data_IF_620143153705
#
_entry.id   IF_620143153705
#
_cell.length_a   1.000
_cell.length_b   1.000
_cell.length_c   1.000
_cell.angle_alpha   90.00
_cell.angle_beta   90.00
_cell.angle_gamma   90.00
#
_symmetry.space_group_name_H-M   'P 1'
#
loop_
_entity.id
_entity.type
_entity.pdbx_description
1 polymer ?
#
# COMPACT_ATOMS: atom_id res chain seq x y z
N UNK A 1 -22.57 -23.42 31.02
CA UNK A 1 -22.67 -21.66 30.43
C UNK A 1 -22.16 -21.40 29.09
N UNK A 2 -23.03 -20.83 27.64
CA UNK A 2 -22.95 -20.61 26.38
C UNK A 2 -21.77 -19.69 26.23
N UNK A 3 -20.95 -19.98 25.88
CA UNK A 3 -19.62 -19.27 25.44
C UNK A 3 -20.54 -18.46 24.52
N UNK A 4 -20.87 -17.16 24.74
CA UNK A 4 -21.61 -15.99 23.50
C UNK A 4 -20.39 -16.22 22.47
N UNK A 5 -21.03 -16.63 21.35
CA UNK A 5 -20.40 -16.18 19.87
C UNK A 5 -19.32 -15.35 19.73
N UNK A 6 -18.70 -14.94 19.78
CA UNK A 6 -17.42 -14.28 19.25
C UNK A 6 -18.22 -13.03 18.33
N UNK A 7 -18.37 -11.76 18.66
CA UNK A 7 -19.65 -10.57 18.23
C UNK A 7 -19.21 -10.64 16.70
N UNK A 8 -19.87 -11.48 15.93
CA UNK A 8 -19.99 -11.34 14.62
C UNK A 8 -20.25 -10.37 13.81
N UNK A 9 -20.92 -9.59 14.34
CA UNK A 9 -21.07 -7.74 14.21
C UNK A 9 -20.31 -6.97 14.06
N UNK A 10 -19.19 -7.07 14.54
CA UNK A 10 -17.95 -6.31 14.89
C UNK A 10 -17.11 -6.16 13.42
N UNK A 11 -16.95 -7.68 13.89
CA UNK A 11 -16.19 -7.88 12.36
C UNK A 11 -16.92 -7.67 11.00
N UNK A 12 -18.30 -7.56 11.13
CA UNK A 12 -18.80 -7.36 9.83
C UNK A 12 -19.08 -5.58 9.78
N UNK A 13 -19.16 -5.25 10.45
CA UNK A 13 -19.02 -3.62 10.72
C UNK A 13 -17.96 -3.02 9.75
N UNK A 14 -16.55 -3.30 10.98
CA UNK A 14 -15.47 -3.05 10.15
C UNK A 14 -14.76 -3.13 9.27
N UNK A 15 -15.45 -4.80 8.51
CA UNK A 15 -15.19 -5.09 7.12
C UNK A 15 -15.99 -4.30 6.41
N UNK A 16 -17.16 -3.92 6.22
CA UNK A 16 -18.18 -2.70 5.61
C UNK A 16 -17.27 -1.46 5.64
N UNK A 17 -17.07 -0.63 6.64
CA UNK A 17 -16.14 0.51 6.83
C UNK A 17 -15.00 0.38 6.06
N UNK A 18 -14.01 -0.67 6.20
CA UNK A 18 -13.14 -0.84 5.27
C UNK A 18 -12.81 -0.94 4.28
N UNK A 19 -14.05 -1.20 3.19
CA UNK A 19 -14.67 -1.72 2.21
C UNK A 19 -15.14 0.04 1.56
N UNK A 20 -15.71 0.62 2.42
CA UNK A 20 -15.99 2.05 1.88
C UNK A 20 -15.12 3.21 1.99
N UNK A 21 -14.13 2.68 2.79
CA UNK A 21 -13.25 3.81 2.52
C UNK A 21 -12.10 3.21 1.67
N UNK A 22 -11.52 2.22 1.56
CA UNK A 22 -10.55 2.36 0.52
C UNK A 22 -10.78 2.39 -0.78
N UNK A 23 -11.73 3.15 -1.09
CA UNK A 23 -12.23 3.47 -2.94
C UNK A 23 -11.71 5.23 -2.65
N UNK A 24 -11.57 5.78 -1.49
CA UNK A 24 -11.35 6.86 -1.05
C UNK A 24 -10.05 7.51 -0.97
N UNK A 25 -9.29 6.22 -0.40
CA UNK A 25 -7.83 6.27 -0.18
C UNK A 25 -7.33 6.27 -1.16
N UNK A 26 -7.93 4.71 -1.79
CA UNK A 26 -6.97 4.67 -3.60
C UNK A 26 -7.46 6.00 -4.32
N UNK A 27 -8.26 6.33 -4.38
CA UNK A 27 -8.33 7.61 -5.70
C UNK A 27 -7.51 8.99 -5.29
N UNK A 28 -7.38 8.90 -3.18
CA UNK A 28 -6.20 10.32 -2.77
C UNK A 28 -4.93 10.01 -3.23
N UNK A 29 -4.26 8.72 -3.01
CA UNK A 29 -3.32 8.52 -3.44
C UNK A 29 -3.22 8.50 -5.07
N UNK A 30 -3.63 7.98 -5.91
CA UNK A 30 -3.42 8.17 -7.84
C UNK A 30 -4.08 9.62 -7.68
N UNK A 31 -4.54 10.77 -7.26
CA UNK A 31 -4.60 12.32 -7.30
C UNK A 31 -3.50 12.76 -7.38
N UNK A 32 -2.56 11.86 -6.17
CA UNK A 32 -0.85 12.26 -5.64
C UNK A 32 -0.22 12.15 -6.59
N UNK A 33 -0.44 11.08 -7.10
CA UNK A 33 0.94 10.37 -7.99
C UNK A 33 0.39 11.75 -9.19
N UNK A 34 -1.03 11.64 -9.82
CA UNK A 34 -1.06 12.88 -10.91
C UNK A 34 -0.71 14.44 -10.99
N UNK A 35 -0.86 14.59 -9.53
CA UNK A 35 -0.22 15.88 -8.96
C UNK A 35 1.54 16.15 -9.58
N UNK A 36 1.84 15.03 -8.64
CA UNK A 36 3.31 14.98 -9.07
C UNK A 36 4.02 14.90 -10.34
N UNK A 37 2.74 14.56 -11.17
CA UNK A 37 3.16 14.23 -12.78
C UNK A 37 3.03 15.25 -13.41
N UNK A 38 2.24 15.99 -13.10
CA UNK A 38 1.68 17.28 -13.63
C UNK A 38 3.06 18.41 -13.35
N UNK A 39 3.15 18.25 -12.00
CA UNK A 39 4.35 19.34 -11.54
C UNK A 39 6.08 19.27 -12.00
N UNK A 40 5.97 18.52 -12.86
CA UNK A 40 7.39 18.35 -13.54
C UNK A 40 7.85 19.00 -14.33
N UNK A 41 8.94 19.95 -13.95
CA UNK A 41 9.62 21.09 -14.81
C UNK A 41 10.27 20.26 -15.83
N UNK A 42 9.70 19.77 -17.25
CA UNK A 42 10.43 19.36 -18.05
C UNK A 42 11.31 20.11 -19.08
N UNK A 43 11.41 20.96 -18.88
CA UNK A 43 12.47 22.18 -19.18
C UNK A 43 13.91 21.77 -18.90
N UNK A 44 13.73 22.20 -17.49
CA UNK A 44 14.85 21.82 -15.94
C UNK A 44 15.03 20.82 -16.24
N UNK A 45 13.98 19.24 -16.48
CA UNK A 45 15.19 18.05 -16.35
C UNK A 45 15.59 17.59 -17.59
N UNK A 46 15.24 18.21 -18.97
CA UNK A 46 15.68 17.78 -20.02
C UNK A 46 17.13 19.17 -19.95
N UNK A 47 16.97 19.35 -19.56
CA UNK A 47 18.43 20.71 -19.30
C UNK A 47 19.29 20.26 -17.88
N UNK A 48 19.42 19.94 -17.23
CA UNK A 48 19.79 19.02 -16.08
C UNK A 48 20.50 17.30 -16.46
N UNK A 49 19.67 16.32 -17.70
CA UNK A 49 20.17 15.66 -17.88
C UNK A 49 21.10 15.68 -19.26
N UNK A 50 20.56 16.85 -19.73
CA UNK A 50 22.02 17.06 -21.09
C UNK A 50 23.31 17.36 -20.45
N UNK A 51 23.42 18.01 -19.09
CA UNK A 51 24.52 18.46 -18.38
C UNK A 51 24.49 17.31 -17.64
N UNK A 52 24.20 16.35 -17.94
CA UNK A 52 24.42 14.94 -16.61
C UNK A 52 24.51 15.58 -15.16
N UNK A 53 23.24 16.19 -14.88
CA UNK A 53 23.51 16.92 -13.66
C UNK A 53 22.29 16.08 -12.96
N UNK A 54 22.41 15.63 -12.23
CA UNK A 54 21.50 14.03 -11.73
C UNK A 54 21.00 14.79 -10.85
N UNK A 55 21.38 15.69 -9.78
CA UNK A 55 20.80 16.21 -8.47
C UNK A 55 19.28 17.01 -9.22
N UNK A 56 20.70 18.43 -9.97
CA UNK A 56 19.01 19.16 -10.57
C UNK A 56 18.26 18.09 -11.96
N UNK A 57 18.58 17.27 -11.83
CA UNK A 57 17.44 16.17 -13.24
C UNK A 57 16.15 16.09 -11.64
N UNK A 58 16.35 15.86 -10.46
CA UNK A 58 15.98 15.14 -9.65
C UNK A 58 14.89 16.18 -8.98
N UNK A 59 15.51 17.38 -8.55
CA UNK A 59 14.85 18.80 -8.87
C UNK A 59 13.89 18.81 -9.39
N UNK A 60 13.73 19.21 -10.18
CA UNK A 60 13.20 19.11 -11.78
C UNK A 60 12.15 18.31 -11.91
N UNK A 61 12.05 17.15 -11.27
CA UNK A 61 10.97 16.61 -10.71
C UNK A 61 9.77 17.12 -9.88
N UNK A 62 10.35 18.05 -9.13
CA UNK A 62 9.17 18.72 -7.90
C UNK A 62 8.68 18.00 -6.95
N UNK A 63 9.56 16.47 -6.43
CA UNK A 63 8.73 15.73 -5.99
C UNK A 63 8.91 16.47 -4.48
N UNK A 64 7.72 16.12 -4.04
CA UNK A 64 7.38 17.20 -2.37
C UNK A 64 6.37 16.60 -1.61
N UNK A 65 6.07 16.50 -0.69
CA UNK A 65 5.62 15.88 0.49
C UNK A 65 4.06 16.43 0.45
N UNK A 66 3.92 17.90 -0.24
CA UNK A 66 2.47 18.77 -0.14
C UNK A 66 1.68 18.07 -1.19
N UNK A 67 1.79 17.12 -2.45
CA UNK A 67 1.16 16.21 -3.25
C UNK A 67 0.54 15.42 -2.55
N UNK A 68 0.97 14.79 -1.52
CA UNK A 68 0.10 13.72 -0.83
C UNK A 68 -0.89 14.35 0.41
N UNK A 69 -0.93 15.92 0.46
CA UNK A 69 -2.15 16.29 1.32
C UNK A 69 -3.49 15.60 0.68
N UNK A 70 -4.01 15.30 -0.07
CA UNK A 70 -5.40 14.67 -0.13
C UNK A 70 -5.28 13.51 0.58
N UNK A 71 -4.08 12.41 0.24
CA UNK A 71 -3.89 11.28 0.81
C UNK A 71 -3.92 10.69 2.09
N UNK A 72 -3.32 12.45 2.99
CA UNK A 72 -3.09 12.50 4.17
C UNK A 72 -4.55 12.83 4.91
N UNK A 73 -5.27 13.95 4.67
CA UNK A 73 -6.19 13.93 5.20
C UNK A 73 -7.15 12.92 5.04
N UNK A 74 -7.44 11.82 3.88
CA UNK A 74 -8.41 10.84 3.86
C UNK A 74 -7.84 9.58 4.81
N UNK A 75 -6.37 9.41 4.86
CA UNK A 75 -6.08 8.75 5.38
C UNK A 75 -6.30 8.58 7.32
N UNK A 76 -6.43 10.37 7.59
CA UNK A 76 -6.57 11.28 9.25
C UNK A 76 -8.46 10.90 9.21
N UNK A 77 -8.96 10.82 7.88
CA UNK A 77 -10.28 10.78 8.14
C UNK A 77 -10.72 9.17 8.72
N UNK A 78 -10.33 8.76 8.09
CA UNK A 78 -10.62 6.81 8.00
C UNK A 78 -10.31 6.10 9.53
N UNK A 79 -8.94 6.86 9.83
CA UNK A 79 -8.52 6.66 11.58
C UNK A 79 -9.99 7.22 12.33
N UNK A 80 -9.95 8.63 11.85
CA UNK A 80 -10.87 9.44 13.13
C UNK A 80 -12.25 8.60 12.77
N UNK A 81 -13.20 8.42 11.98
CA UNK A 81 -14.09 7.80 11.26
C UNK A 81 -14.29 6.10 12.26
N UNK A 82 -13.13 5.61 11.96
CA UNK A 82 -12.95 3.80 12.71
C UNK A 82 -13.03 4.37 13.73
N UNK A 83 -12.02 5.25 14.53
CA UNK A 83 -12.40 5.48 16.01
C UNK A 83 -13.41 5.50 16.86
N UNK A 84 -14.40 6.66 15.72
CA UNK A 84 -15.74 6.89 16.27
C UNK A 84 -16.51 5.70 15.93
N UNK A 85 -16.73 5.16 15.17
CA UNK A 85 -17.40 3.80 15.15
C UNK A 85 -17.13 2.65 15.66
N UNK A 86 -15.50 2.58 16.66
CA UNK A 86 -15.55 1.93 17.79
C UNK A 86 -16.47 2.50 18.89
N UNK A 87 -16.43 3.83 19.22
CA UNK A 87 -16.75 4.35 20.38
C UNK A 87 -18.38 3.97 20.11
N UNK A 88 -18.86 4.25 18.94
CA UNK A 88 -20.80 4.21 19.16
C UNK A 88 -20.22 2.37 19.43
N UNK A 89 -19.92 1.61 19.14
CA UNK A 89 -20.05 0.07 19.17
C UNK A 89 -19.90 0.24 20.63
N UNK A 90 -18.34 0.55 21.11
CA UNK A 90 -18.90 0.21 22.72
C UNK A 90 -19.86 1.04 23.57
N UNK A 91 -20.97 2.09 23.23
CA UNK A 91 -21.59 2.27 24.13
C UNK A 91 -23.06 2.08 23.64
N UNK A 92 -23.11 1.33 22.62
CA UNK A 92 -24.25 0.14 22.36
C UNK A 92 -23.88 -0.96 22.97
N UNK A 93 -22.61 -1.43 23.34
CA UNK A 93 -22.39 -2.62 24.37
C UNK A 93 -22.79 -2.02 25.91
N UNK A 94 -23.05 -0.96 26.05
CA UNK A 94 -23.32 -0.53 27.88
C UNK A 94 -22.00 -0.45 28.34
N UNK A 95 -20.65 -0.39 27.72
CA UNK A 95 -19.20 -0.51 28.57
C UNK A 95 -18.85 1.22 28.73
N UNK A 96 -19.40 1.97 27.91
CA UNK A 96 -18.72 3.28 27.61
C UNK A 96 -19.86 4.39 28.15
N UNK A 97 -20.75 4.14 28.13
CA UNK A 97 -22.03 5.20 29.16
C UNK A 97 -21.78 6.17 28.38
N UNK A 98 -23.30 7.21 28.53
CA UNK A 98 -23.19 8.53 27.65
C UNK A 98 -21.82 8.60 27.88
N UNK A 99 -21.74 9.52 26.52
CA UNK A 99 -20.91 10.50 26.06
C UNK A 99 -19.51 10.14 25.82
N UNK A 100 -18.93 8.76 25.60
CA UNK A 100 -17.78 7.94 25.18
C UNK A 100 -17.73 8.13 23.78
N UNK A 101 -16.77 9.27 23.38
CA UNK A 101 -16.05 9.80 22.21
C UNK A 101 -15.00 9.34 21.97
N UNK A 102 -14.62 9.21 21.30
CA UNK A 102 -13.11 8.89 20.09
C UNK A 102 -12.42 9.86 20.85
N UNK A 103 -11.76 10.11 20.91
CA UNK A 103 -10.83 11.73 20.68
C UNK A 103 -9.63 11.73 20.04
N UNK A 104 -9.28 12.42 18.89
CA UNK A 104 -8.40 12.15 18.12
C UNK A 104 -7.03 13.02 18.94
N UNK A 105 -7.46 14.33 19.94
CA UNK A 105 -6.39 14.42 20.70
C UNK A 105 -6.12 13.90 21.43
N UNK A 106 -6.32 12.67 21.87
CA UNK A 106 -5.70 11.91 23.00
C UNK A 106 -4.12 11.93 22.17
N UNK A 107 -2.96 11.98 23.19
CA UNK A 107 -1.53 11.65 22.83
C UNK A 107 -1.35 9.89 22.11
N UNK A 108 -1.83 8.98 22.57
CA UNK A 108 -1.81 8.36 21.42
C UNK A 108 -2.55 7.99 20.08
N UNK A 109 -3.12 8.64 19.72
CA UNK A 109 -4.27 9.12 18.53
C UNK A 109 -3.39 9.76 17.41
N UNK A 110 -2.51 10.95 18.14
CA UNK A 110 -2.18 11.74 17.58
C UNK A 110 -0.27 11.30 17.36
N UNK A 111 0.12 10.27 17.78
CA UNK A 111 1.24 9.59 17.85
C UNK A 111 1.17 8.73 16.65
N UNK A 112 -0.06 8.14 16.61
CA UNK A 112 -0.65 7.51 15.42
C UNK A 112 -0.41 8.03 14.13
N UNK A 113 -1.00 8.80 14.22
CA UNK A 113 -1.09 10.13 12.92
C UNK A 113 -0.25 10.17 12.05
N UNK A 114 1.39 11.14 13.33
CA UNK A 114 2.28 10.91 12.85
C UNK A 114 2.95 10.14 12.51
N UNK A 115 3.39 8.56 13.07
CA UNK A 115 3.60 7.59 12.48
C UNK A 115 3.24 7.21 11.61
N UNK A 116 1.96 7.03 11.06
CA UNK A 116 1.18 5.97 10.02
C UNK A 116 0.40 7.16 8.84
N UNK A 117 0.56 8.64 9.17
CA UNK A 117 0.58 8.87 8.15
C UNK A 117 1.46 10.10 7.26
N UNK A 118 2.04 11.27 8.46
CA UNK A 118 2.90 12.40 8.34
C UNK A 118 4.34 11.57 7.56
N UNK A 119 5.11 10.29 8.11
CA UNK A 119 5.79 9.73 8.12
C UNK A 119 6.26 8.87 7.00
N UNK A 120 4.70 8.50 6.62
CA UNK A 120 4.40 7.62 5.28
C UNK A 120 4.34 8.68 4.39
N UNK A 121 4.06 9.73 3.90
CA UNK A 121 4.26 10.68 3.24
C UNK A 121 5.58 11.07 2.95
N UNK A 122 6.19 11.19 3.94
CA UNK A 122 7.94 11.46 3.80
C UNK A 122 8.46 10.43 3.08
N UNK A 123 7.91 9.12 3.49
CA UNK A 123 8.65 8.01 2.90
C UNK A 123 7.89 7.58 1.25
N UNK A 124 7.04 8.28 0.98
CA UNK A 124 6.81 7.75 -0.39
C UNK A 124 7.60 8.68 -1.34
N UNK A 125 8.12 10.47 -0.71
CA UNK A 125 8.48 11.21 -1.21
C UNK A 125 10.21 10.66 -1.60
N UNK A 126 10.82 10.05 -0.36
CA UNK A 126 12.08 9.61 -0.66
C UNK A 126 12.47 8.57 -0.89
N UNK A 127 11.38 7.75 -1.46
CA UNK A 127 11.13 6.43 -2.50
C UNK A 127 11.26 7.13 -3.93
N UNK A 128 10.41 7.87 -4.00
CA UNK A 128 10.47 8.35 -5.37
C UNK A 128 11.53 8.77 -5.88
N UNK A 129 12.07 10.01 -4.79
CA UNK A 129 13.58 10.64 -5.16
C UNK A 129 14.90 8.78 -5.70
N UNK A 130 14.61 8.07 -4.58
CA UNK A 130 15.35 7.32 -4.45
C UNK A 130 15.13 5.99 -6.07
N UNK A 131 13.60 5.97 -6.64
CA UNK A 131 13.46 5.63 -7.73
C UNK A 131 13.99 6.52 -8.93
N UNK A 132 13.92 7.47 -9.23
CA UNK A 132 14.12 8.89 -10.06
C UNK A 132 15.91 8.69 -10.14
N UNK A 133 16.66 8.71 -9.18
CA UNK A 133 17.83 8.63 -9.15
C UNK A 133 18.26 7.62 -10.04
N UNK A 134 18.42 6.02 -9.15
CA UNK A 134 18.07 4.40 -10.13
C UNK A 134 17.57 4.35 -11.51
N UNK A 135 16.54 5.20 -12.04
CA UNK A 135 16.44 5.39 -13.32
C UNK A 135 17.09 6.33 -13.94
N UNK A 136 17.80 7.47 -13.35
CA UNK A 136 19.04 8.19 -14.48
C UNK A 136 19.83 7.17 -14.62
N UNK A 137 20.45 7.24 -13.53
CA UNK A 137 22.23 6.44 -13.41
C UNK A 137 21.84 5.15 -14.12
N UNK A 138 21.07 3.84 -14.27
CA UNK A 138 20.28 3.34 -15.41
C UNK A 138 20.61 3.89 -16.40
N UNK A 139 19.65 4.49 -16.71
CA UNK A 139 19.87 5.40 -18.29
C UNK A 139 21.28 5.96 -18.83
N UNK A 140 21.85 6.80 -18.43
CA UNK A 140 23.02 7.22 -18.53
C UNK A 140 24.26 5.96 -18.50
N UNK A 141 23.84 4.84 -17.72
CA UNK A 141 24.93 3.62 -17.92
C UNK A 141 24.70 2.82 -19.00
N UNK A 142 23.57 2.93 -19.75
CA UNK A 142 23.03 2.15 -20.92
C UNK A 142 23.47 3.12 -22.49
N UNK A 143 23.74 4.47 -22.18
CA UNK A 143 24.00 5.13 -23.09
C UNK A 143 22.64 6.07 -23.89
N UNK A 144 21.76 6.29 -22.68
CA UNK A 144 20.47 7.06 -23.18
C UNK A 144 20.13 8.07 -23.45
N UNK A 145 19.62 8.50 -24.73
CA UNK A 145 19.74 9.98 -24.52
C UNK A 145 18.58 10.72 -23.26
N UNK A 146 19.45 11.93 -22.88
CA UNK A 146 18.26 12.92 -21.70
C UNK A 146 16.58 12.74 -22.56
N UNK A 147 16.30 12.74 -23.39
CA UNK A 147 15.04 12.59 -23.74
C UNK A 147 14.28 11.56 -23.70
N UNK A 148 15.14 10.30 -23.61
CA UNK A 148 14.33 8.93 -23.20
C UNK A 148 14.20 8.88 -21.65
N UNK A 149 15.35 8.92 -20.83
CA UNK A 149 15.24 9.23 -19.48
C UNK A 149 14.29 9.76 -19.10
N UNK A 150 13.99 10.91 -19.11
CA UNK A 150 12.69 12.20 -19.19
C UNK A 150 11.73 11.23 -18.97
N UNK A 151 11.39 10.75 -20.22
CA UNK A 151 10.23 9.72 -20.44
C UNK A 151 9.64 8.84 -19.63
N UNK A 152 11.25 8.31 -18.99
CA UNK A 152 11.16 6.55 -18.32
C UNK A 152 10.75 7.57 -17.28
N UNK A 153 11.13 8.64 -16.66
CA UNK A 153 10.68 9.00 -15.66
C UNK A 153 9.33 9.37 -15.31
N UNK A 154 8.99 10.50 -16.37
CA UNK A 154 7.92 11.40 -15.84
C UNK A 154 6.92 10.70 -16.79
N UNK A 155 6.89 9.68 -17.92
CA UNK A 155 5.85 9.27 -18.65
C UNK A 155 5.65 10.47 -20.14
N UNK A 156 4.73 10.44 -20.57
CA UNK A 156 4.58 11.07 -22.27
C UNK A 156 3.47 11.61 -21.66
N UNK A 157 2.90 13.04 -22.48
CA UNK A 157 1.84 13.34 -22.53
C UNK A 157 0.82 13.12 -23.15
N UNK A 158 -0.18 13.14 -22.79
CA UNK A 158 -1.30 12.12 -23.09
C UNK A 158 -2.66 12.66 -22.60
N UNK A 159 -3.69 13.28 -23.60
CA UNK A 159 -4.67 14.11 -23.20
C UNK A 159 -4.54 15.68 -22.47
N UNK A 160 -3.62 16.43 -22.52
CA UNK A 160 -3.21 17.43 -21.46
C UNK A 160 -2.36 17.24 -20.13
N UNK A 161 -2.25 15.83 -19.92
CA UNK A 161 -1.57 15.22 -18.39
C UNK A 161 -0.35 14.53 -19.45
N UNK A 162 0.61 14.55 -18.62
CA UNK A 162 2.13 13.59 -18.25
C UNK A 162 1.69 12.14 -18.02
N UNK A 163 1.32 11.12 -18.21
CA UNK A 163 1.19 9.40 -18.04
C UNK A 163 2.23 8.36 -18.40
N UNK A 164 2.23 7.68 -17.43
CA UNK A 164 3.88 6.66 -17.63
C UNK A 164 4.71 7.14 -16.79
N UNK A 165 5.93 6.52 -17.26
CA UNK A 165 6.80 6.66 -16.69
C UNK A 165 6.98 5.96 -15.22
N UNK A 166 8.20 6.10 -14.52
CA UNK A 166 8.35 5.52 -13.23
C UNK A 166 7.87 6.04 -12.09
N UNK A 167 7.64 7.58 -11.98
CA UNK A 167 6.60 8.23 -11.26
C UNK A 167 5.38 7.81 -10.49
N UNK A 168 5.65 7.39 -9.39
CA UNK A 168 4.38 7.03 -8.95
C UNK A 168 4.51 5.10 -8.55
N UNK A 169 5.54 4.72 -8.84
CA UNK A 169 5.39 3.12 -8.72
C UNK A 169 6.88 3.66 -7.58
N UNK A 170 7.29 2.38 -6.56
CA UNK A 170 8.05 1.84 -6.21
C UNK A 170 9.14 1.08 -6.65
N UNK A 171 9.74 1.11 -5.85
CA UNK A 171 11.52 0.63 -6.59
C UNK A 171 11.06 -1.39 -7.28
N UNK A 172 10.18 -2.16 -6.65
CA UNK A 172 10.23 -3.53 -7.62
C UNK A 172 9.17 -3.20 -8.68
N UNK A 173 8.48 -2.49 -8.23
CA UNK A 173 7.65 -2.24 -9.78
C UNK A 173 8.44 -1.35 -11.03
N UNK A 174 8.99 -0.16 -10.27
CA UNK A 174 10.28 0.56 -11.47
C UNK A 174 10.45 -0.13 -12.25
N UNK A 175 11.28 -1.00 -11.40
CA UNK A 175 13.06 -1.93 -12.08
C UNK A 175 12.26 -2.76 -13.03
N UNK A 176 10.77 -3.81 -12.70
CA UNK A 176 9.58 -4.24 -13.85
C UNK A 176 9.47 -3.45 -14.63
N UNK A 177 8.96 -2.41 -14.74
CA UNK A 177 8.38 -1.43 -15.43
C UNK A 177 9.78 -1.46 -16.51
N UNK A 178 11.36 -0.99 -15.71
CA UNK A 178 12.54 -0.51 -16.84
C UNK A 178 12.96 -2.52 -17.38
N UNK A 179 12.50 -3.45 -16.87
CA UNK A 179 13.16 -4.55 -17.06
C UNK A 179 12.14 -4.81 -18.58
N UNK A 180 10.76 -4.68 -18.22
CA UNK A 180 10.05 -5.16 -20.10
C UNK A 180 10.12 -3.95 -20.76
N UNK A 181 10.14 -2.48 -20.36
CA UNK A 181 10.06 -1.64 -21.45
C UNK A 181 11.40 -1.59 -22.29
N UNK A 182 12.82 -1.95 -21.48
CA UNK A 182 14.16 -1.75 -22.14
C UNK A 182 14.30 -2.85 -22.82
N UNK A 183 13.79 -3.99 -22.40
CA UNK A 183 13.65 -5.28 -22.77
C UNK A 183 13.13 -5.40 -24.28
N UNK A 184 11.82 -4.81 -24.67
CA UNK A 184 11.51 -4.67 -25.21
C UNK A 184 12.31 -4.15 -26.99
N UNK A 185 13.17 -2.96 -26.76
CA UNK A 185 14.00 -2.20 -27.52
C UNK A 185 14.58 -3.53 -28.66
N UNK A 186 15.35 -4.45 -27.59
CA UNK A 186 16.56 -5.17 -29.01
C UNK A 186 15.89 -6.75 -28.96
N UNK A 187 16.28 -7.35 -29.81
CA UNK A 187 16.04 -9.16 -30.21
C UNK A 187 16.16 -9.49 -28.91
N UNK A 188 17.74 -9.58 -28.56
CA UNK A 188 18.36 -9.42 -27.45
C UNK A 188 17.71 -9.97 -25.84
N UNK A 189 16.82 -8.69 -25.62
CA UNK A 189 16.05 -8.34 -24.82
C UNK A 189 14.72 -8.92 -24.46
N UNK A 190 14.24 -9.46 -25.87
CA UNK A 190 13.12 -9.63 -26.03
C UNK A 190 13.34 -11.24 -25.40
N UNK A 191 14.36 -11.91 -26.10
CA UNK A 191 14.73 -13.20 -25.56
C UNK A 191 14.81 -13.61 -24.00
N UNK A 192 15.51 -12.55 -23.32
CA UNK A 192 15.48 -12.52 -22.06
C UNK A 192 14.17 -12.08 -21.13
N UNK A 193 13.42 -11.83 -21.86
CA UNK A 193 11.84 -11.47 -21.28
C UNK A 193 11.29 -12.88 -21.48
N UNK A 194 11.39 -13.94 -22.08
CA UNK A 194 10.67 -14.89 -22.89
C UNK A 194 11.46 -15.85 -21.95
N UNK A 195 10.84 -17.43 -21.17
CA UNK A 195 10.55 -18.58 -20.66
C UNK A 195 9.82 -19.53 -21.65
N UNK A 196 10.98 -20.51 -21.84
CA UNK A 196 10.71 -21.42 -22.43
C UNK A 196 10.34 -22.63 -21.40
N UNK A 197 9.41 -22.96 -21.66
CA UNK A 197 9.06 -24.14 -20.39
C UNK A 197 9.36 -25.46 -20.22
N UNK A 198 9.58 -26.41 -19.76
CA UNK A 198 9.98 -27.46 -20.07
C UNK A 198 8.74 -28.69 -21.12
N UNK A 199 7.57 -27.93 -21.20
CA UNK A 199 6.58 -28.42 -22.19
C UNK A 199 6.69 -27.52 -23.48
N UNK A 200 7.73 -26.77 -23.87
CA UNK A 200 7.88 -25.91 -24.76
C UNK A 200 7.02 -24.91 -25.22
N UNK A 201 6.37 -24.88 -24.21
CA UNK A 201 5.96 -23.68 -24.02
C UNK A 201 6.17 -21.91 -23.36
N UNK A 202 5.73 -21.17 -24.12
CA UNK A 202 6.32 -19.57 -24.11
C UNK A 202 5.59 -19.27 -23.06
N UNK A 203 6.25 -18.68 -21.81
CA UNK A 203 5.86 -17.69 -21.28
C UNK A 203 6.81 -16.16 -20.99
N UNK A 204 5.95 -15.49 -20.12
CA UNK A 204 7.21 -14.03 -19.76
C UNK A 204 7.81 -14.09 -18.48
N UNK A 205 8.82 -13.56 -18.58
CA UNK A 205 9.39 -13.62 -16.96
C UNK A 205 8.42 -12.50 -15.96
N UNK A 206 8.00 -11.11 -16.43
CA UNK A 206 7.00 -10.56 -15.59
C UNK A 206 5.90 -10.82 -16.16
N UNK A 207 4.96 -10.55 -15.20
CA UNK A 207 3.40 -10.74 -15.69
C UNK A 207 3.00 -9.29 -16.38
N UNK A 208 2.34 -9.78 -17.79
CA UNK A 208 1.81 -8.04 -18.44
C UNK A 208 0.28 -8.75 -18.77
N UNK A 209 -0.14 -8.08 -19.60
CA UNK A 209 -1.20 -8.06 -20.38
C UNK A 209 -1.46 -8.82 -21.22
N UNK A 210 -2.37 -9.52 -21.91
CA UNK A 210 -2.56 -10.60 -22.71
C UNK A 210 -2.19 -9.86 -24.04
N UNK A 211 -2.46 -9.01 -24.61
CA UNK A 211 -2.03 -7.96 -25.50
C UNK A 211 0.00 -7.59 -25.83
N UNK A 212 0.07 -7.28 -24.45
CA UNK A 212 1.60 -7.25 -24.62
C UNK A 212 2.28 -8.49 -24.69
N UNK A 213 2.08 -9.55 -24.20
CA UNK A 213 2.34 -10.95 -23.97
C UNK A 213 2.72 -11.71 -25.45
N UNK A 214 1.16 -10.91 -26.42
CA UNK A 214 1.43 -11.49 -27.75
C UNK A 214 2.39 -11.19 -28.68
N UNK A 215 2.30 -9.64 -28.07
CA UNK A 215 3.50 -8.51 -28.94
C UNK A 215 5.04 -8.95 -28.53
N UNK A 216 5.14 -9.55 -27.43
CA UNK A 216 6.82 -10.01 -27.32
C UNK A 216 6.95 -11.27 -27.39
N UNK A 217 5.90 -12.49 -27.61
CA UNK A 217 5.57 -13.35 -27.94
C UNK A 217 6.06 -13.49 -29.35
N UNK A 218 5.49 -12.31 -30.27
CA UNK A 218 5.38 -12.36 -32.19
C UNK A 218 6.88 -11.93 -31.91
N UNK A 219 7.55 -10.91 -31.39
CA UNK A 219 8.98 -10.36 -31.67
C UNK A 219 9.78 -11.67 -31.46
N UNK A 220 9.64 -12.34 -30.13
CA UNK A 220 10.56 -13.42 -30.06
C UNK A 220 10.59 -14.32 -31.22
N UNK A 221 9.31 -14.74 -31.58
CA UNK A 221 9.43 -15.75 -32.82
C UNK A 221 10.08 -15.35 -33.91
N UNK A 222 10.25 -14.34 -34.36
CA UNK A 222 10.53 -13.57 -35.67
C UNK A 222 11.78 -13.15 -35.39
N UNK A 223 12.52 -13.45 -33.90
CA UNK A 223 14.53 -12.71 -33.70
C UNK A 223 14.32 -11.62 -33.52
N UNK A 224 13.45 -10.42 -33.80
CA UNK A 224 13.46 -9.06 -33.49
C UNK A 224 12.72 -8.47 -32.42
N UNK A 225 13.05 -7.00 -32.41
CA UNK A 225 12.81 -5.99 -31.01
C UNK A 225 11.28 -5.73 -31.45
N UNK A 226 10.59 -5.65 -30.31
CA UNK A 226 9.39 -5.49 -30.48
C UNK A 226 9.22 -4.09 -31.53
N UNK A 227 8.02 -3.95 -32.05
CA UNK A 227 7.99 -2.62 -33.26
C UNK A 227 7.64 -1.58 -32.50
N UNK A 228 8.20 -0.30 -32.70
CA UNK A 228 7.88 1.18 -31.97
C UNK A 228 6.47 1.36 -31.48
N UNK A 229 5.61 1.38 -32.75
CA UNK A 229 3.94 1.52 -32.38
C UNK A 229 3.64 0.47 -31.32
N UNK A 230 4.33 -0.57 -31.29
CA UNK A 230 3.31 -1.86 -30.18
C UNK A 230 4.08 -1.52 -28.93
N UNK A 231 5.36 -0.95 -28.73
CA UNK A 231 5.93 -0.72 -27.42
C UNK A 231 5.51 0.53 -26.47
N UNK A 232 5.23 1.57 -27.50
CA UNK A 232 4.55 2.41 -27.16
C UNK A 232 2.94 2.50 -26.38
N UNK A 233 2.32 1.53 -26.75
CA UNK A 233 1.37 0.94 -26.50
C UNK A 233 1.12 0.15 -25.21
N UNK A 234 1.84 -0.80 -25.39
CA UNK A 234 2.41 -1.73 -24.14
C UNK A 234 3.28 -1.24 -22.87
N UNK A 235 4.49 -0.08 -23.45
CA UNK A 235 4.75 0.75 -22.39
C UNK A 235 3.83 1.20 -20.92
N UNK A 236 2.60 2.03 -21.83
CA UNK A 236 1.40 2.61 -21.34
C UNK A 236 0.57 1.64 -20.29
N UNK A 237 0.15 0.78 -20.98
CA UNK A 237 -0.84 0.08 -20.60
C UNK A 237 -0.01 -0.81 -19.69
N UNK A 238 1.04 -1.42 -19.59
CA UNK A 238 1.94 -1.72 -18.16
C UNK A 238 2.45 -0.79 -16.95
N UNK A 239 3.04 0.20 -17.38
CA UNK A 239 2.79 1.43 -16.23
C UNK A 239 1.72 1.78 -15.95
N UNK A 240 0.49 1.68 -16.19
CA UNK A 240 -0.84 1.73 -15.55
C UNK A 240 -1.21 0.81 -14.76
N UNK A 241 -0.88 -0.52 -15.22
CA UNK A 241 -1.25 -1.66 -14.70
C UNK A 241 0.11 -1.55 -12.85
N UNK A 242 0.69 -1.19 -13.51
CA UNK A 242 1.89 -1.46 -12.07
C UNK A 242 1.81 -0.31 -11.09
N UNK A 243 0.78 1.03 -11.64
CA UNK A 243 0.32 2.03 -10.68
C UNK A 243 -0.55 1.79 -9.98
N UNK A 244 -1.95 0.91 -10.77
CA UNK A 244 -3.16 0.58 -10.39
C UNK A 244 -2.42 -0.13 -9.04
N UNK A 245 -1.59 -1.36 -9.77
CA UNK A 245 -1.57 -2.30 -8.52
C UNK A 245 -0.78 -1.85 -6.88
N UNK A 246 0.11 -0.49 -7.54
CA UNK A 246 0.50 -0.08 -6.19
C UNK A 246 -0.24 0.63 -5.45
N UNK A 247 -1.54 1.49 -5.95
CA UNK A 247 -2.65 1.98 -5.43
C UNK A 247 -3.41 1.22 -4.50
N UNK A 248 -3.68 0.05 -5.81
CA UNK A 248 -4.90 -1.27 -5.00
C UNK A 248 -3.87 -1.82 -3.38
N UNK A 249 -2.69 -1.80 -3.65
CA UNK A 249 -1.85 -2.35 -2.43
C UNK A 249 -1.71 -1.50 -1.06
N UNK A 250 -1.47 0.13 -0.98
CA UNK A 250 -1.78 0.91 -0.27
C UNK A 250 -2.66 1.28 0.26
N UNK A 251 -4.28 1.30 -0.96
CA UNK A 251 -5.42 1.44 -0.14
C UNK A 251 -5.96 0.62 0.73
N UNK A 252 -5.84 -1.10 -0.05
CA UNK A 252 -5.64 -1.98 0.92
C UNK A 252 -5.19 -1.85 2.57
N UNK A 253 -3.82 -1.66 2.67
CA UNK A 253 -3.38 -2.28 3.37
C UNK A 253 -3.20 -0.50 4.79
N UNK A 254 -3.15 0.16 4.37
CA UNK A 254 -3.11 1.66 4.89
C UNK A 254 -4.60 1.83 5.65
N UNK A 255 -5.52 1.66 5.07
CA UNK A 255 -7.07 1.50 5.10
C UNK A 255 -7.65 0.52 6.42
N UNK A 256 -7.30 -0.37 5.91
CA UNK A 256 -7.09 -1.64 6.87
C UNK A 256 -6.31 -1.63 8.16
N UNK A 257 -5.28 -0.53 8.08
CA UNK A 257 -4.09 -0.49 9.83
C UNK A 257 -4.98 0.68 10.00
N UNK A 258 -5.08 1.96 9.67
CA UNK A 258 -6.37 2.63 10.16
C UNK A 258 -6.97 2.16 11.07
N UNK A 259 -8.14 1.36 10.61
CA UNK A 259 -9.20 0.95 11.11
C UNK A 259 -8.73 -0.01 12.56
N UNK A 260 -7.65 -0.70 11.85
CA UNK A 260 -7.70 -1.79 13.18
C UNK A 260 -6.94 -0.94 14.54
N UNK A 261 -6.18 -0.19 14.26
CA UNK A 261 -5.26 0.83 15.03
C UNK A 261 -6.18 1.60 16.12
N UNK A 262 -7.15 2.20 14.99
CA UNK A 262 -7.96 2.98 15.31
C UNK A 262 -9.03 2.25 16.71
N UNK A 263 -9.58 1.43 16.25
CA UNK A 263 -10.06 0.30 17.30
C UNK A 263 -9.10 0.03 18.85
N UNK A 264 -7.99 -0.33 18.21
CA UNK A 264 -7.26 -0.43 19.57
C UNK A 264 -6.84 0.34 20.24
N UNK A 265 -7.25 1.75 19.58
CA UNK A 265 -6.99 3.15 20.69
C UNK A 265 -8.13 3.83 21.04
N UNK A 266 -9.45 3.02 20.82
CA UNK A 266 -10.20 3.67 20.98
C UNK A 266 -10.72 2.90 22.41
N UNK A 267 -10.07 1.85 22.36
CA UNK A 267 -10.41 0.54 23.89
C UNK A 267 -9.18 0.97 24.93
N UNK A 268 -8.33 1.72 24.02
CA UNK A 268 -6.89 2.16 25.45
C UNK A 268 -8.12 3.34 26.14
N UNK A 269 -8.12 3.93 25.21
CA UNK A 269 -9.11 5.73 25.67
C UNK A 269 -10.03 5.12 26.34
N UNK A 270 -11.09 4.24 26.39
CA UNK A 270 -12.14 3.61 27.45
C UNK A 270 -11.19 3.57 28.89
N UNK A 271 -10.47 2.40 28.69
CA UNK A 271 -9.76 2.02 29.43
C UNK A 271 -8.67 3.02 30.56
N UNK A 272 -8.47 4.06 29.57
CA UNK A 272 -7.93 4.89 30.46
C UNK A 272 -8.91 6.00 31.17
N UNK A 273 -9.64 6.38 30.15
CA UNK A 273 -11.15 7.19 30.93
C UNK A 273 -12.14 6.54 31.97
N UNK A 274 -12.19 5.47 31.94
CA UNK A 274 -12.79 4.77 32.82
C UNK A 274 -12.04 4.01 34.12
N UNK A 275 -10.81 4.07 33.82
CA UNK A 275 -10.15 3.29 34.97
C UNK A 275 -10.40 1.95 34.85
N UNK A 276 -10.60 1.37 33.79
CA UNK A 276 -10.47 -0.44 33.49
C UNK A 276 -9.39 -1.23 33.85
N UNK A 277 -9.53 -2.30 34.25
CA UNK A 277 -8.31 -2.88 34.24
C UNK A 277 -7.91 -3.04 32.84
N UNK A 278 -6.93 -2.87 32.35
CA UNK A 278 -6.67 -3.44 30.96
C UNK A 278 -6.72 -5.06 30.91
N UNK A 279 -6.17 -5.55 31.67
CA UNK A 279 -6.68 -7.02 31.54
C UNK A 279 -7.75 -7.64 31.92
N UNK A 280 -9.02 -6.81 32.01
CA UNK A 280 -9.91 -7.29 31.98
C UNK A 280 -10.53 -7.49 30.10
N UNK A 281 -9.81 -7.04 29.36
CA UNK A 281 -10.04 -6.79 28.50
C UNK A 281 -9.28 -8.14 27.37
N UNK A 282 -10.47 -8.30 26.54
CA UNK A 282 -9.91 -10.10 25.78
C UNK A 282 -10.05 -9.40 23.94
N UNK A 283 -8.18 -9.45 23.35
CA UNK A 283 -8.70 -9.15 21.97
C UNK A 283 -8.89 -10.53 21.51
N UNK A 284 -9.26 -11.37 20.48
CA UNK A 284 -9.46 -12.13 19.60
C UNK A 284 -9.26 -12.18 18.34
N UNK A 285 -8.16 -13.32 17.10
CA UNK A 285 -7.96 -12.89 16.43
C UNK A 285 -8.55 -13.47 15.49
N UNK A 286 -9.30 -12.87 14.54
CA UNK A 286 -10.00 -13.84 13.30
C UNK A 286 -8.97 -13.36 11.72
N UNK A 287 -8.80 -14.75 11.23
CA UNK A 287 -8.28 -14.73 9.85
C UNK A 287 -9.41 -14.41 9.23
N UNK A 288 -9.20 -13.44 8.20
CA UNK A 288 -10.08 -13.59 6.54
C UNK A 288 -9.34 -13.69 5.56
N UNK A 289 -10.13 -14.00 4.33
CA UNK A 289 -9.51 -13.71 3.57
C UNK A 289 -8.94 -12.29 2.90
N UNK A 290 -7.35 -11.70 2.32
CA UNK A 290 -7.29 -10.65 2.05
C UNK A 290 -7.27 -11.20 0.56
N UNK A 291 -6.31 -9.75 0.23
CA UNK A 291 -6.40 -10.15 -1.49
C UNK A 291 -5.38 -11.53 -2.39
N UNK A 292 -5.00 -11.97 -1.33
CA UNK A 292 -4.09 -13.18 -1.56
C UNK A 292 -4.98 -13.92 -1.62
N UNK A 293 -4.71 -14.98 -3.07
CA UNK A 293 -5.56 -16.20 -3.67
C UNK A 293 -5.60 -17.24 -2.17
N UNK A 294 -4.22 -17.58 -1.66
CA UNK A 294 -4.48 -18.69 -0.60
C UNK A 294 -4.00 -17.50 0.63
N UNK A 295 -4.07 -18.63 1.56
CA UNK A 295 -4.14 -17.65 3.06
C UNK A 295 -2.65 -17.99 3.57
N UNK A 296 -2.18 -17.10 4.17
CA UNK A 296 -1.02 -17.64 5.20
C UNK A 296 -1.12 -17.97 6.38
N UNK A 297 -0.44 -19.36 5.91
CA UNK A 297 -0.13 -20.50 7.20
C UNK A 297 -0.23 -19.62 8.39
N UNK A 298 0.76 -18.81 8.85
CA UNK A 298 1.12 -17.75 10.17
C UNK A 298 -0.71 -17.73 10.41
N UNK A 299 -1.32 -16.57 9.61
CA UNK A 299 -2.51 -16.25 9.61
C UNK A 299 -3.87 -16.55 9.96
N UNK A 300 -3.90 -18.13 9.48
CA UNK A 300 -4.49 -18.81 10.01
C UNK A 300 -4.71 -19.71 10.83
N UNK A 301 -3.45 -19.75 11.20
CA UNK A 301 -2.90 -20.58 12.60
C UNK A 301 -3.53 -19.73 13.52
N UNK A 302 -3.30 -18.51 13.64
CA UNK A 302 -4.07 -17.41 14.91
C UNK A 302 -5.75 -17.16 14.81
N UNK A 303 -6.10 -17.41 13.71
CA UNK A 303 -7.70 -17.72 13.85
C UNK A 303 -8.31 -18.13 14.90
N UNK A 304 -9.09 -17.57 15.47
CA UNK A 304 -9.84 -17.82 16.87
C UNK A 304 -8.87 -17.73 18.34
N UNK A 305 -7.58 -17.62 17.99
CA UNK A 305 -6.86 -16.63 19.32
C UNK A 305 -7.40 -15.65 19.72
N UNK A 306 -7.87 -16.20 20.83
CA UNK A 306 -7.63 -14.83 22.37
C UNK A 306 -6.34 -14.89 22.98
N UNK A 307 -6.36 -13.33 23.37
CA UNK A 307 -5.06 -12.71 24.28
C UNK A 307 -5.67 -12.03 25.55
N UNK A 308 -5.37 -12.42 26.52
CA UNK A 308 -5.89 -11.21 27.86
C UNK A 308 -4.97 -10.43 28.19
N UNK A 309 -5.87 -9.09 28.45
CA UNK A 309 -5.15 -8.02 28.22
C UNK A 309 -4.76 -7.12 27.22
N UNK A 310 -5.53 -5.90 26.81
CA UNK A 310 -5.18 -4.65 25.97
C UNK A 310 -3.90 -4.80 25.62
N UNK A 311 -2.67 -4.50 26.27
CA UNK A 311 -1.41 -4.39 26.17
C UNK A 311 -0.62 -5.51 25.66
N UNK A 312 -1.31 -6.96 25.84
CA UNK A 312 -0.58 -8.43 25.27
C UNK A 312 -0.71 -8.55 23.73
N UNK A 313 0.56 -8.83 23.14
CA UNK A 313 0.58 -9.06 21.70
C UNK A 313 -0.21 -10.55 21.58
N UNK A 314 -0.47 -10.62 20.37
CA UNK A 314 -0.55 -11.68 19.42
C UNK A 314 0.81 -12.43 19.04
N UNK A 315 1.43 -13.32 19.35
CA UNK A 315 2.33 -13.74 19.00
C UNK A 315 2.06 -14.96 18.08
N UNK A 316 2.86 -15.26 17.09
CA UNK A 316 2.82 -15.47 15.67
C UNK A 316 3.47 -16.93 15.57
N UNK A 317 3.44 -17.37 14.91
CA UNK A 317 3.49 -19.24 14.97
C UNK A 317 5.88 -19.21 14.93
N UNK A 318 5.99 -17.69 13.79
CA UNK A 318 7.11 -17.40 13.32
C UNK A 318 7.80 -16.38 14.41
N UNK A 319 7.42 -16.36 15.67
CA UNK A 319 7.77 -15.10 16.59
C UNK A 319 7.58 -13.81 16.29
N UNK A 320 6.72 -13.82 15.20
CA UNK A 320 5.90 -12.20 15.12
C UNK A 320 5.40 -11.63 16.23
N UNK A 321 5.49 -10.86 16.77
CA UNK A 321 4.69 -10.01 18.08
C UNK A 321 3.91 -8.42 17.06
N UNK A 322 2.50 -9.05 17.72
CA UNK A 322 1.33 -7.99 16.83
C UNK A 322 0.29 -7.69 18.03
N UNK A 323 0.21 -6.01 18.33
CA UNK A 323 -1.02 -6.08 19.38
C UNK A 323 -2.30 -6.29 18.73
N UNK A 324 -2.96 -5.96 17.14
CA UNK A 324 -3.83 -6.50 16.73
C UNK A 324 -3.65 -6.83 14.88
N UNK A 325 -4.39 -6.82 14.36
CA UNK A 325 -4.84 -7.24 12.96
C UNK A 325 -4.50 -5.75 12.39
N UNK A 326 -3.51 -5.93 11.07
CA UNK A 326 -2.67 -4.75 10.32
C UNK A 326 -1.72 -3.76 10.94
N UNK A 327 -1.33 -4.38 12.48
CA UNK A 327 -0.22 -3.98 13.26
C UNK A 327 0.81 -3.65 12.28
N UNK A 328 1.70 -2.57 12.31
CA UNK A 328 3.22 -2.60 11.59
C UNK A 328 4.22 -2.99 12.20
N UNK A 329 4.09 -3.29 13.38
CA UNK A 329 5.03 -4.18 14.06
C UNK A 329 5.35 -5.86 13.31
N UNK A 330 3.87 -6.18 12.85
CA UNK A 330 3.97 -7.66 11.71
C UNK A 330 4.90 -6.99 10.81
N UNK A 331 5.78 -5.98 10.00
CA UNK A 331 6.31 -5.83 9.03
C UNK A 331 5.22 -6.25 7.27
N UNK A 332 5.75 -6.19 6.24
CA UNK A 332 5.49 -6.22 5.16
C UNK A 332 4.99 -8.08 5.24
N UNK A 333 5.48 -8.73 5.76
CA UNK A 333 4.93 -10.07 5.50
C UNK A 333 3.82 -10.57 6.18
N UNK A 334 3.20 -9.59 7.22
CA UNK A 334 2.02 -9.81 7.84
C UNK A 334 1.07 -8.56 7.31
N UNK A 335 1.43 -7.73 7.37
CA UNK A 335 0.48 -6.66 7.20
C UNK A 335 0.03 -6.58 5.86
N UNK A 336 0.97 -6.46 4.29
CA UNK A 336 0.29 -6.03 3.10
C UNK A 336 -0.76 -6.87 2.80
N UNK A 337 -1.75 -6.47 2.68
CA UNK A 337 -3.07 -6.48 1.96
C UNK A 337 -3.69 -7.83 2.60
N UNK A 338 -3.59 -8.19 4.13
CA UNK A 338 -4.01 -8.92 5.11
C UNK A 338 -5.47 -8.73 4.90
N UNK A 339 -6.49 -9.53 5.25
CA UNK A 339 -7.81 -9.41 5.76
C UNK A 339 -7.91 -9.76 7.08
N UNK A 340 -7.06 -9.86 7.92
CA UNK A 340 -7.18 -10.49 9.22
C UNK A 340 -8.26 -9.12 10.13
N UNK A 341 -8.50 -9.55 11.17
CA UNK A 341 -9.28 -8.79 11.83
C UNK A 341 -9.33 -8.90 13.15
N UNK A 342 -9.50 -7.83 14.21
CA UNK A 342 -9.06 -8.06 15.75
C UNK A 342 -10.47 -7.40 16.26
N UNK A 343 -11.06 -8.51 17.08
CA UNK A 343 -12.58 -8.38 18.54
C UNK A 343 -12.12 -7.71 19.32
N UNK A 344 -12.77 -7.53 20.56
CA UNK A 344 -12.48 -7.05 21.48
C UNK A 344 -13.54 -7.28 22.36
N UNK A 345 -13.30 -7.70 23.27
CA UNK A 345 -14.50 -7.43 24.65
C UNK A 345 -13.78 -7.32 26.23
N UNK A 346 -15.09 -7.19 26.88
CA UNK A 346 -14.61 -6.98 28.59
C UNK A 346 -14.66 -8.31 29.35
N UNK A 347 -14.02 -8.36 29.46
CA UNK A 347 -14.66 -9.68 31.00
C UNK A 347 -14.86 -8.92 32.50
N UNK A 348 -16.13 -9.13 32.50
CA UNK A 348 -16.49 -8.93 33.73
C UNK A 348 -16.48 -9.55 34.66
N UNK A 349 -15.45 -10.36 35.28
CA UNK A 349 -15.18 -11.46 35.97
C UNK A 349 -14.12 -10.93 36.67
N UNK A 350 -13.56 -9.93 36.06
CA UNK A 350 -11.70 -9.47 36.87
C UNK A 350 -12.24 -8.52 38.24
N UNK A 351 -11.54 -8.84 39.08
CA UNK A 351 -12.14 -7.62 40.25
C UNK A 351 -12.91 -8.02 41.05
N UNK A 352 -13.60 -9.41 40.49
CA UNK A 352 -15.05 -9.50 41.79
C UNK A 352 -14.45 -10.34 42.63
N UNK A 353 -13.10 -10.47 43.54
CA UNK A 353 -12.54 -11.18 44.18
C UNK A 353 -12.91 -10.25 45.94
#
# INVERSE_FOLDING_TARGET
MATRRPNRSQARLFAQLIAELEPEVHRAFMASVTDLQAQVDWRALLDALTRTDIEGAIAALNINEAAWAEYSSKMTQAYALAGASTAAQIQAQGLGGIGTRFRMTNPGAQEWIRQNVANRVVGFSEEQTQVARMVIEAGFGRGQGPRNIAVDLAGRVQGGSRAGGVLGLDAPRAARLQAVTQGMRTADGVRDLVIVRQDGKLALRYKVNAATEQRIIRAYKAGTAVPEADRLISERQYSNALLKSRADTVALTETANAVMSARDEQWQQLAESKGLDKSAIIKTWHHRRGATKESRPDHAAMSGQSVRGLDTPFVFPDGTSMQHAHDPAGGAKHVISCGCDTTYRLDHSVGLE
#
